data_IF_534103915603
#
_entry.id   IF_534103915603
#
_cell.length_a   1.000
_cell.length_b   1.000
_cell.length_c   1.000
_cell.angle_alpha   90.00
_cell.angle_beta   90.00
_cell.angle_gamma   90.00
#
_symmetry.space_group_name_H-M   'P 1'
#
loop_
_entity.id
_entity.type
_entity.pdbx_description
1 polymer ?
#
# COMPACT_ATOMS: atom_id res chain seq x y z
N UNK A 1 -10.42 13.41 -11.23
CA UNK A 1 -10.88 12.64 -10.16
C UNK A 1 -9.63 12.37 -9.35
N UNK A 2 -10.33 12.76 -8.01
CA UNK A 2 -8.83 12.55 -6.84
C UNK A 2 -9.17 11.21 -6.79
N UNK A 3 -8.24 10.28 -6.27
CA UNK A 3 -8.27 8.70 -5.99
C UNK A 3 -9.10 8.62 -4.67
N UNK A 4 -9.26 9.71 -3.64
CA UNK A 4 -10.14 9.33 -3.16
C UNK A 4 -11.73 9.65 -3.42
N UNK A 5 -12.07 10.03 -4.17
CA UNK A 5 -13.57 10.61 -4.54
C UNK A 5 -13.73 9.22 -5.41
N UNK A 6 -12.47 8.29 -5.75
CA UNK A 6 -13.15 7.23 -6.44
C UNK A 6 -12.80 5.78 -5.79
N UNK A 7 -12.65 6.20 -4.45
CA UNK A 7 -12.04 4.75 -3.32
C UNK A 7 -13.87 5.34 -2.78
N UNK A 8 -14.40 6.55 -2.18
CA UNK A 8 -15.75 6.83 -1.44
C UNK A 8 -16.60 6.60 -3.07
N UNK A 9 -16.52 6.48 -4.29
CA UNK A 9 -17.63 6.77 -4.99
C UNK A 9 -17.81 4.64 -5.31
N UNK A 10 -17.09 4.06 -5.23
CA UNK A 10 -16.70 2.81 -5.43
C UNK A 10 -16.75 2.00 -4.63
N UNK A 11 -16.91 2.39 -3.18
CA UNK A 11 -16.67 1.76 -1.79
C UNK A 11 -15.34 0.75 -1.77
N UNK A 12 -14.57 1.06 -2.53
CA UNK A 12 -13.38 0.35 -2.62
C UNK A 12 -12.52 0.09 -1.26
N UNK A 13 -12.58 -0.99 -0.45
CA UNK A 13 -11.66 -0.81 0.67
C UNK A 13 -10.09 -0.37 0.67
N UNK A 14 -9.47 0.22 0.98
CA UNK A 14 -7.99 0.12 0.80
C UNK A 14 -7.22 0.18 2.08
N UNK A 15 -5.93 -0.38 2.53
CA UNK A 15 -4.96 -0.14 3.12
C UNK A 15 -3.80 -0.09 2.77
N UNK A 16 -2.85 0.78 3.36
CA UNK A 16 -2.07 1.45 3.14
C UNK A 16 -1.09 1.84 4.10
N UNK A 17 0.39 1.75 4.24
CA UNK A 17 1.50 1.81 4.92
C UNK A 17 2.33 2.85 4.52
N UNK A 18 2.92 3.97 4.07
CA UNK A 18 3.79 4.62 3.71
C UNK A 18 5.01 5.20 4.77
N UNK A 19 6.15 5.40 4.07
CA UNK A 19 7.16 5.75 5.65
C UNK A 19 6.77 7.27 6.47
N UNK A 20 7.23 7.01 7.74
CA UNK A 20 6.81 8.25 8.03
C UNK A 20 7.53 9.61 7.74
N UNK A 21 7.27 9.95 6.55
CA UNK A 21 7.85 11.28 6.36
C UNK A 21 7.03 12.78 6.18
N UNK A 22 7.46 13.91 5.84
CA UNK A 22 6.43 15.18 5.62
C UNK A 22 5.92 14.98 4.28
N UNK A 23 6.04 13.87 3.23
CA UNK A 23 5.34 13.52 2.29
C UNK A 23 4.43 12.88 3.22
N UNK A 24 4.46 11.37 3.89
CA UNK A 24 3.47 10.81 3.74
C UNK A 24 2.62 11.08 5.31
N UNK A 25 2.84 12.49 5.82
CA UNK A 25 2.14 12.69 6.75
C UNK A 25 1.01 13.78 5.91
N UNK A 26 1.51 14.34 4.94
CA UNK A 26 0.82 15.06 3.95
C UNK A 26 -0.10 14.27 2.59
N UNK A 27 0.14 13.48 2.56
CA UNK A 27 -0.50 12.18 1.78
C UNK A 27 -1.35 11.75 2.50
N UNK A 28 -1.62 11.22 3.83
CA UNK A 28 -2.37 10.73 5.15
C UNK A 28 -3.60 11.69 4.70
N UNK A 29 -3.11 13.05 5.45
CA UNK A 29 -3.63 14.27 5.66
C UNK A 29 -4.99 14.17 4.68
N UNK A 30 -4.58 13.89 3.27
CA UNK A 30 -5.15 14.56 2.22
C UNK A 30 -5.79 13.48 2.02
N UNK A 31 -5.54 12.25 1.79
CA UNK A 31 -6.34 10.68 1.39
C UNK A 31 -6.92 9.93 2.58
N UNK A 32 -6.52 9.89 3.75
CA UNK A 32 -7.01 9.22 4.51
C UNK A 32 -9.00 9.17 4.92
N UNK A 33 -9.23 8.43 4.56
CA UNK A 33 -11.19 8.38 4.89
C UNK A 33 -11.66 7.03 5.44
N UNK A 34 -12.70 6.96 5.29
CA UNK A 34 -13.44 5.81 5.75
C UNK A 34 -13.01 4.30 4.92
N UNK A 35 -12.87 4.40 3.52
CA UNK A 35 -12.73 3.27 2.59
C UNK A 35 -11.25 3.33 2.44
N UNK A 36 -10.07 4.84 2.62
CA UNK A 36 -8.85 4.71 2.49
C UNK A 36 -7.95 4.64 4.26
N UNK A 37 -7.76 3.61 4.54
CA UNK A 37 -6.86 3.85 5.73
C UNK A 37 -5.59 3.72 5.87
N UNK A 38 -4.36 4.71 6.17
CA UNK A 38 -3.46 5.09 6.34
C UNK A 38 -2.68 5.14 7.28
N UNK A 39 -1.48 4.28 7.58
CA UNK A 39 -0.48 4.29 8.53
C UNK A 39 0.69 4.41 8.23
N UNK A 40 1.32 5.14 9.10
CA UNK A 40 2.91 5.52 9.16
C UNK A 40 3.55 4.53 9.92
N UNK A 41 4.93 4.87 9.05
CA UNK A 41 5.91 3.39 9.61
C UNK A 41 7.29 4.11 9.84
N UNK A 42 7.55 4.43 10.80
CA UNK A 42 8.98 4.37 11.16
C UNK A 42 10.19 3.09 10.80
N UNK A 43 9.07 2.02 10.39
CA UNK A 43 10.49 0.88 10.27
C UNK A 43 10.65 0.77 8.61
N UNK A 44 12.01 1.32 8.34
CA UNK A 44 12.69 1.51 7.41
C UNK A 44 12.31 -0.01 6.27
N UNK A 45 12.94 -1.22 6.76
CA UNK A 45 13.00 -2.65 5.87
C UNK A 45 11.51 -2.64 5.56
N UNK A 46 10.32 -2.11 5.50
CA UNK A 46 8.99 -2.31 4.88
C UNK A 46 8.84 -1.20 3.74
N UNK A 47 9.77 -0.83 3.48
CA UNK A 47 10.12 0.22 2.21
C UNK A 47 11.07 -0.39 0.77
N UNK A 48 11.73 -1.09 1.17
CA UNK A 48 12.69 -1.61 0.53
C UNK A 48 12.41 -1.94 -1.44
N UNK A 49 10.88 -1.91 -1.68
CA UNK A 49 10.33 -1.52 -2.33
C UNK A 49 8.74 -1.53 -2.41
N UNK A 50 7.99 -0.76 -3.39
CA UNK A 50 6.31 -0.46 -3.46
C UNK A 50 5.95 -1.84 -3.77
N UNK A 51 4.44 -2.62 -3.14
CA UNK A 51 4.31 -3.03 -3.25
C UNK A 51 2.50 -3.01 -3.04
N UNK A 52 2.15 -3.37 -4.39
CA UNK A 52 0.43 -3.38 -4.61
C UNK A 52 -0.35 -4.77 -4.39
N UNK A 53 -1.20 -4.68 -3.40
CA UNK A 53 -1.38 -6.37 -2.95
C UNK A 53 -2.66 -6.02 -3.60
N UNK A 54 -3.67 -7.08 -4.37
CA UNK A 54 -4.47 -7.47 -4.96
C UNK A 54 -5.15 -8.51 -4.43
N UNK A 55 -6.74 -9.12 -4.90
CA UNK A 55 -7.20 -10.18 -3.98
C UNK A 55 -6.58 -11.39 -4.72
N UNK A 56 -6.16 -11.44 -6.28
CA UNK A 56 -5.29 -12.32 -7.26
C UNK A 56 -4.15 -12.13 -7.55
N UNK A 57 -3.15 -10.73 -7.45
CA UNK A 57 -1.85 -10.70 -7.67
C UNK A 57 -1.29 -9.91 -6.56
N UNK A 58 0.05 -9.98 -7.05
CA UNK A 58 1.03 -8.50 -6.45
C UNK A 58 1.76 -8.01 -7.30
N UNK A 59 1.83 -6.80 -7.48
CA UNK A 59 2.43 -5.42 -8.53
C UNK A 59 3.48 -5.25 -7.46
N UNK A 60 5.06 -5.63 -8.08
CA UNK A 60 5.86 -5.21 -7.36
C UNK A 60 6.56 -3.62 -7.77
N UNK A 61 6.74 -3.13 -7.55
CA UNK A 61 7.02 -1.71 -8.00
C UNK A 61 8.62 -1.01 -7.90
N UNK A 62 9.68 -1.24 -8.78
CA UNK A 62 10.37 -0.83 -8.60
C UNK A 62 10.53 0.62 -9.60
N UNK A 63 11.65 1.54 -8.47
CA UNK A 63 11.63 2.81 -9.36
C UNK A 63 13.40 3.31 -9.35
N UNK A 64 13.72 2.58 -10.86
CA UNK A 64 15.05 3.29 -11.15
C UNK A 64 15.20 4.36 -12.13
N UNK A 65 15.92 3.95 -13.03
CA UNK A 65 16.17 4.39 -14.46
C UNK A 65 15.18 4.56 -15.41
N UNK A 66 14.46 3.20 -15.22
CA UNK A 66 12.90 3.18 -15.47
C UNK A 66 11.77 2.89 -14.52
N UNK A 67 10.16 2.97 -14.29
CA UNK A 67 9.42 2.35 -13.63
C UNK A 67 9.49 1.15 -13.77
N UNK A 68 9.85 -0.26 -13.30
CA UNK A 68 9.78 -1.89 -13.37
C UNK A 68 8.75 -1.97 -12.41
N UNK A 69 7.89 -2.82 -13.71
CA UNK A 69 6.62 -3.53 -12.00
C UNK A 69 6.62 -4.92 -12.93
N UNK A 70 6.92 -5.61 -11.53
CA UNK A 70 6.90 -7.25 -11.71
C UNK A 70 5.31 -7.37 -11.00
N UNK A 71 4.75 -7.90 -12.08
CA UNK A 71 3.62 -8.65 -11.80
C UNK A 71 3.23 -10.19 -11.57
N UNK A 72 3.22 -10.87 -9.80
CA UNK A 72 2.83 -11.93 -9.74
C UNK A 72 1.42 -12.14 -9.10
N UNK A 73 0.95 -13.53 -9.84
CA UNK A 73 -0.22 -14.42 -10.24
C UNK A 73 -0.06 -15.67 -9.89
N UNK A 74 0.24 -15.59 -8.44
CA UNK A 74 0.47 -17.08 -7.89
C UNK A 74 -0.10 -17.06 -6.10
N UNK A 75 -1.29 -17.81 -6.51
CA UNK A 75 -1.85 -17.65 -4.94
C UNK A 75 -1.19 -18.18 -3.66
N UNK A 76 -0.40 -18.45 -3.74
CA UNK A 76 0.49 -18.90 -2.78
C UNK A 76 1.73 -17.30 -2.14
N UNK A 77 2.02 -17.23 -3.05
CA UNK A 77 3.08 -15.29 -2.94
C UNK A 77 1.81 -14.83 -2.27
N UNK A 78 0.79 -14.64 -3.65
CA UNK A 78 -0.29 -13.05 -2.87
C UNK A 78 -0.86 -13.49 -1.86
N UNK A 79 -1.31 -14.71 -1.07
CA UNK A 79 -1.47 -14.82 0.10
C UNK A 79 -0.44 -14.50 1.32
N UNK A 80 0.44 -15.57 1.06
CA UNK A 80 2.50 -14.81 1.99
C UNK A 80 2.07 -13.32 1.81
N UNK A 81 2.17 -12.87 0.58
CA UNK A 81 2.26 -10.63 0.99
C UNK A 81 1.04 -10.37 2.07
N UNK A 82 -0.30 -11.20 1.59
CA UNK A 82 -1.26 -10.05 2.51
C UNK A 82 -1.02 -10.35 3.95
N UNK A 83 -0.76 -11.66 4.04
CA UNK A 83 -0.20 -11.80 5.73
C UNK A 83 0.83 -10.80 6.03
N UNK A 84 2.11 -10.67 5.33
CA UNK A 84 2.72 -10.12 5.72
C UNK A 84 2.70 -8.27 5.89
N UNK A 85 1.96 -7.87 5.04
CA UNK A 85 1.04 -6.82 5.55
C UNK A 85 0.28 -6.89 6.34
N UNK A 86 -0.64 -7.95 6.77
CA UNK A 86 -1.27 -7.38 7.88
C UNK A 86 -0.65 -7.66 9.18
N UNK A 87 0.51 -8.26 9.28
CA UNK A 87 1.66 -8.75 10.61
C UNK A 87 1.65 -6.94 10.79
N UNK A 88 2.12 -6.62 9.28
CA UNK A 88 2.98 -5.05 9.45
C UNK A 88 2.30 -3.84 9.72
N UNK A 89 0.36 -4.05 8.91
CA UNK A 89 -0.39 -3.46 9.65
C UNK A 89 -1.14 -3.35 11.08
N UNK A 90 -0.95 -4.37 11.77
CA UNK A 90 -1.06 -4.51 13.04
C UNK A 90 0.12 -4.15 13.91
N UNK A 91 1.27 -4.11 13.50
CA UNK A 91 2.93 -3.71 14.32
C UNK A 91 2.82 -2.19 13.96
N UNK A 92 2.31 -1.85 13.28
CA UNK A 92 1.84 -0.04 13.54
C UNK A 92 0.99 0.44 13.99
N UNK A 93 1.28 1.19 14.76
CA UNK A 93 0.52 2.24 15.88
C UNK A 93 -0.04 3.33 15.22
#
# INVERSE_FOLDING_TARGET
MKTTEIMNNKEIEAREIIANSDHGKTHKRKHNSKHHQIRLSDNEMLFSADNIILDDRVLHVSFGAAIIVIEIINPVRVNSQKMIFDMAWDGVK
#
